data_IF_805421804975
#
_entry.id   IF_805421804975
#
_cell.length_a   1.000
_cell.length_b   1.000
_cell.length_c   1.000
_cell.angle_alpha   90.00
_cell.angle_beta   90.00
_cell.angle_gamma   90.00
#
_symmetry.space_group_name_H-M   'P 1'
#
loop_
_entity.id
_entity.type
_entity.pdbx_description
1 polymer ?
#
# COMPACT_ATOMS: atom_id res chain seq x y z
N UNK A 1 6.74 1.31 23.77
CA UNK A 1 5.84 1.12 22.61
C UNK A 1 6.50 1.55 21.59
N UNK A 2 7.26 2.61 21.38
CA UNK A 2 7.83 3.18 20.14
C UNK A 2 8.90 2.38 19.68
N UNK A 3 9.74 1.67 20.82
CA UNK A 3 11.28 0.99 20.37
C UNK A 3 10.64 -0.17 19.96
N UNK A 4 9.20 -1.33 20.09
CA UNK A 4 9.13 -2.37 19.50
C UNK A 4 8.77 -1.83 17.55
N UNK A 5 7.80 -1.17 17.87
CA UNK A 5 7.10 -0.49 16.84
C UNK A 5 8.39 0.09 15.38
N UNK A 6 9.16 0.72 15.93
CA UNK A 6 10.13 1.44 15.06
C UNK A 6 11.44 0.13 14.88
N UNK A 7 11.30 -0.98 15.67
CA UNK A 7 12.22 -2.20 15.38
C UNK A 7 11.53 -3.23 14.21
N UNK A 8 10.62 -2.93 14.39
CA UNK A 8 9.26 -3.90 13.49
C UNK A 8 9.69 -3.34 12.19
N UNK A 9 9.02 -2.31 12.16
CA UNK A 9 8.92 -1.52 10.52
C UNK A 9 10.56 -0.77 9.75
N UNK A 10 11.62 -0.67 10.58
CA UNK A 10 12.53 -1.02 10.18
C UNK A 10 12.94 -2.69 10.03
N UNK A 11 12.90 -3.34 10.05
CA UNK A 11 12.65 -4.73 9.42
C UNK A 11 12.30 -4.88 8.44
N UNK A 12 10.93 -4.57 8.47
CA UNK A 12 9.81 -4.19 6.98
C UNK A 12 10.66 -3.57 5.91
N UNK A 13 11.31 -2.57 6.08
CA UNK A 13 11.94 -1.68 5.17
C UNK A 13 13.53 -2.15 4.71
N UNK A 14 14.43 -3.09 5.71
CA UNK A 14 15.56 -3.82 5.45
C UNK A 14 15.40 -4.53 4.41
N UNK A 15 14.21 -5.56 4.97
CA UNK A 15 13.76 -7.07 4.48
C UNK A 15 12.43 -6.84 3.16
N UNK A 16 12.50 -5.39 2.75
CA UNK A 16 11.37 -5.00 1.71
C UNK A 16 11.58 -6.04 0.63
N UNK A 17 12.79 -6.60 -0.02
CA UNK A 17 13.13 -7.40 -1.57
C UNK A 17 13.00 -8.89 -1.15
N UNK A 18 12.57 -9.30 0.61
CA UNK A 18 12.53 -11.11 0.98
C UNK A 18 10.53 -10.78 0.18
N UNK A 19 10.66 -12.52 -0.01
CA UNK A 19 9.39 -12.69 -0.31
C UNK A 19 8.34 -12.90 1.13
N UNK A 20 7.61 -11.69 1.12
CA UNK A 20 6.32 -11.72 2.29
C UNK A 20 5.73 -13.20 2.57
N UNK A 21 6.02 -13.60 3.52
CA UNK A 21 5.79 -15.10 4.35
C UNK A 21 5.04 -15.24 5.48
N UNK A 22 4.46 -13.71 5.95
CA UNK A 22 3.52 -14.00 6.99
C UNK A 22 2.49 -12.53 6.61
N UNK A 23 1.19 -12.27 7.71
CA UNK A 23 0.42 -11.68 7.44
C UNK A 23 -0.02 -11.16 8.40
N UNK A 24 0.21 -9.31 8.62
CA UNK A 24 -0.09 -8.70 10.07
C UNK A 24 -1.11 -8.34 9.68
N UNK A 25 -2.22 -7.21 10.55
CA UNK A 25 -3.02 -6.92 10.98
C UNK A 25 -3.48 -6.05 9.44
N UNK A 26 -4.92 -6.20 8.61
CA UNK A 26 -5.12 -5.30 7.58
C UNK A 26 -4.49 -5.51 6.36
N UNK A 27 -3.91 -7.11 6.15
CA UNK A 27 -3.17 -7.20 5.32
C UNK A 27 -1.87 -6.95 4.58
N UNK A 28 -1.15 -6.10 5.53
CA UNK A 28 0.18 -5.77 5.40
C UNK A 28 0.96 -7.16 5.66
N UNK A 29 2.04 -7.15 4.62
CA UNK A 29 2.96 -8.27 4.30
C UNK A 29 3.93 -8.48 4.75
N UNK A 30 4.65 -9.17 5.80
CA UNK A 30 5.98 -9.45 5.95
C UNK A 30 6.63 -10.29 5.90
N UNK A 31 8.27 -10.24 5.81
CA UNK A 31 9.05 -11.32 6.17
C UNK A 31 9.45 -12.05 7.56
N UNK A 32 9.37 -13.38 7.36
CA UNK A 32 9.43 -14.25 8.48
C UNK A 32 10.44 -13.85 9.52
N UNK A 33 11.73 -13.31 9.07
CA UNK A 33 12.32 -12.68 10.11
C UNK A 33 12.19 -11.60 11.14
N UNK A 34 11.05 -10.63 10.23
CA UNK A 34 10.73 -9.89 10.99
C UNK A 34 9.60 -10.39 12.20
N UNK A 35 9.46 -11.57 12.34
CA UNK A 35 7.67 -11.91 12.78
C UNK A 35 8.31 -12.09 14.31
N UNK A 36 9.57 -11.68 15.25
CA UNK A 36 10.46 -11.66 16.52
C UNK A 36 9.72 -10.33 16.97
N UNK A 37 10.39 -9.35 15.81
CA UNK A 37 9.92 -7.95 15.93
C UNK A 37 8.36 -7.58 16.42
N UNK A 38 7.76 -8.56 15.30
CA UNK A 38 6.01 -8.65 15.49
C UNK A 38 5.60 -8.73 16.60
N UNK A 39 5.96 -10.02 17.02
CA UNK A 39 5.68 -10.51 18.66
C UNK A 39 5.97 -9.97 19.92
N UNK A 40 6.59 -9.07 19.45
CA UNK A 40 7.39 -8.03 20.64
C UNK A 40 6.52 -6.79 20.68
N UNK A 41 5.47 -6.10 19.45
CA UNK A 41 4.99 -5.22 19.30
C UNK A 41 3.72 -5.28 19.59
N UNK A 42 3.31 -6.22 18.98
CA UNK A 42 1.99 -7.20 19.88
C UNK A 42 2.05 -7.40 21.23
N UNK A 43 2.93 -7.62 21.67
CA UNK A 43 3.24 -7.94 23.63
C UNK A 43 3.20 -6.58 23.92
N UNK A 44 3.85 -5.88 23.42
CA UNK A 44 4.09 -4.45 24.12
C UNK A 44 2.64 -3.19 23.46
N UNK A 45 2.24 -3.27 22.05
CA UNK A 45 1.11 -2.13 22.40
C UNK A 45 -0.58 -2.85 22.10
N UNK A 46 -1.22 -1.88 22.54
CA UNK A 46 -2.60 -2.69 22.85
C UNK A 46 -2.92 -2.67 20.84
N UNK A 47 -3.50 -4.02 20.68
CA UNK A 47 -3.94 -4.16 19.28
C UNK A 47 -4.92 -3.09 18.99
N UNK A 48 -5.11 -2.22 19.08
CA UNK A 48 -5.98 -0.83 18.48
C UNK A 48 -4.94 -0.31 17.78
N UNK A 49 -3.78 -0.06 18.62
CA UNK A 49 -2.74 0.83 17.96
C UNK A 49 -1.67 0.14 16.91
N UNK A 50 -1.68 -1.33 17.42
CA UNK A 50 -1.30 -2.05 16.16
C UNK A 50 -1.98 -1.74 14.60
N UNK A 51 -2.97 -2.13 15.14
CA UNK A 51 -3.88 -1.91 13.88
C UNK A 51 -3.94 -0.03 13.44
N UNK A 52 -3.79 0.52 14.08
CA UNK A 52 -3.83 2.26 13.27
C UNK A 52 -2.56 2.12 12.84
N UNK A 53 -0.93 1.67 13.45
CA UNK A 53 0.31 1.89 12.73
C UNK A 53 0.16 0.87 11.45
N UNK A 54 -0.35 -0.06 11.58
CA UNK A 54 -0.47 -0.94 10.27
C UNK A 54 -1.17 -0.41 9.14
N UNK A 55 -2.18 0.14 9.20
CA UNK A 55 -3.30 0.79 8.23
C UNK A 55 -2.39 2.04 8.25
N UNK A 56 -2.00 2.77 8.72
CA UNK A 56 -0.25 4.32 8.72
C UNK A 56 0.68 3.86 7.44
N UNK A 57 1.26 2.87 7.78
CA UNK A 57 2.14 2.34 7.25
C UNK A 57 1.93 1.75 5.93
N UNK A 58 0.56 1.13 5.85
CA UNK A 58 0.30 0.43 4.51
C UNK A 58 -0.28 1.91 3.30
N UNK A 59 -0.80 2.64 4.16
CA UNK A 59 -1.23 3.92 3.55
C UNK A 59 0.12 4.76 3.16
N UNK A 60 0.94 5.04 3.74
CA UNK A 60 2.41 5.62 3.48
C UNK A 60 2.96 4.73 2.54
N UNK A 61 3.29 3.59 2.88
CA UNK A 61 3.97 3.00 1.19
C UNK A 61 3.12 2.64 0.35
N UNK A 62 1.96 2.94 -0.11
CA UNK A 62 1.38 3.23 -1.10
C UNK A 62 1.53 4.66 -1.75
N UNK A 63 1.17 5.32 -0.34
CA UNK A 63 1.75 6.80 -1.03
C UNK A 63 2.76 7.12 -1.47
N UNK A 64 4.25 6.51 -1.11
CA UNK A 64 5.60 6.44 -1.85
C UNK A 64 5.47 5.73 -3.25
N UNK A 65 4.97 4.81 -3.47
CA UNK A 65 4.80 3.88 -4.68
C UNK A 65 4.01 4.73 -5.73
N UNK A 66 2.88 5.68 -5.52
CA UNK A 66 2.36 6.85 -6.08
C UNK A 66 3.12 7.67 -6.58
N UNK A 67 4.41 7.99 -5.41
CA UNK A 67 5.32 9.10 -5.67
C UNK A 67 6.23 8.71 -7.26
N UNK A 68 6.60 7.25 -6.37
CA UNK A 68 7.73 6.60 -7.01
C UNK A 68 6.96 6.41 -8.66
N UNK A 69 6.20 5.92 -8.71
CA UNK A 69 5.22 5.71 -10.22
C UNK A 69 5.52 7.24 -10.85
N UNK A 70 6.55 8.05 -10.92
CA UNK A 70 6.40 9.06 -11.75
C UNK A 70 7.09 8.67 -12.83
N UNK A 71 7.44 7.53 -13.05
CA UNK A 71 8.34 7.38 -14.45
C UNK A 71 7.80 6.17 -15.63
N UNK A 72 6.75 5.58 -14.90
CA UNK A 72 6.23 4.50 -15.79
C UNK A 72 4.87 5.07 -16.60
N UNK A 73 5.03 5.50 -17.69
CA UNK A 73 3.80 5.68 -18.62
C UNK A 73 2.23 5.48 -18.08
N UNK A 74 1.83 6.45 -17.59
CA UNK A 74 0.42 7.08 -17.53
C UNK A 74 0.17 7.87 -19.10
N UNK A 75 -0.21 7.14 -19.69
CA UNK A 75 -0.26 8.09 -20.79
C UNK A 75 -1.59 8.86 -20.97
N UNK A 76 -1.38 10.05 -21.31
CA UNK A 76 -2.38 11.14 -20.92
C UNK A 76 -4.17 10.65 -21.14
N UNK A 77 -4.89 10.29 -20.02
CA UNK A 77 -6.04 9.87 -19.39
C UNK A 77 -7.08 10.40 -21.11
N UNK A 78 -7.13 10.26 -22.47
CA UNK A 78 -7.76 10.16 -23.35
C UNK A 78 -9.04 10.21 -23.14
N UNK A 79 -9.76 11.01 -22.68
CA UNK A 79 -11.61 10.88 -22.47
C UNK A 79 -11.97 10.26 -23.56
N UNK A 80 -12.73 9.54 -23.67
CA UNK A 80 -13.36 9.04 -25.08
C UNK A 80 -14.30 10.07 -25.58
N UNK A 81 -13.78 10.58 -26.85
CA UNK A 81 -14.08 11.84 -27.50
C UNK A 81 -15.90 11.77 -27.38
N UNK A 82 -16.44 12.90 -26.66
CA UNK A 82 -17.83 12.69 -27.09
C UNK A 82 -18.25 12.95 -28.02
N UNK A 83 -19.08 11.60 -28.62
CA UNK A 83 -19.80 10.99 -29.90
C UNK A 83 -20.60 12.07 -30.08
N UNK A 84 -20.33 12.88 -30.99
CA UNK A 84 -21.12 14.14 -31.74
C UNK A 84 -22.38 13.01 -32.30
N UNK A 85 -23.66 12.72 -31.64
CA UNK A 85 -24.57 12.06 -32.61
C UNK A 85 -24.92 12.89 -33.71
N UNK A 86 -24.73 12.58 -35.09
CA UNK A 86 -25.32 13.22 -35.97
C UNK A 86 -26.57 12.83 -36.29
N UNK A 87 -27.59 13.92 -36.41
CA UNK A 87 -29.20 13.64 -37.25
C UNK A 87 -28.95 13.00 -38.29
N UNK A 88 -29.38 11.83 -38.86
CA UNK A 88 -29.86 11.49 -39.81
C UNK A 88 -31.40 12.53 -40.49
N UNK A 89 -30.31 13.25 -41.05
CA UNK A 89 -31.11 13.60 -42.14
C UNK A 89 -31.66 12.96 -43.45
N UNK A 90 -32.96 12.94 -44.41
CA UNK A 90 -33.62 12.32 -45.60
C UNK A 90 -33.62 11.02 -45.17
N UNK A 91 -35.02 10.87 -45.18
CA UNK A 91 -35.42 10.15 -46.15
C UNK A 91 -37.16 10.55 -46.19
N UNK A 92 -37.39 10.78 -47.81
CA UNK A 92 -38.47 11.27 -48.56
C UNK A 92 -39.96 11.53 -48.48
#
# INVERSE_FOLDING_TARGET
>A
LNKARDAFYSCLEKECDKKPTEIASVGLLYPIECKQSRDQFVKQCRSSWVKHFDRQYCQNKRVQRLLDDKGTRRGPLLLPQPYTFKPTSSFS
#
